data_IF_393903670965
#
_entry.id   IF_393903670965
#
_cell.length_a   1.000
_cell.length_b   1.000
_cell.length_c   1.000
_cell.angle_alpha   90.00
_cell.angle_beta   90.00
_cell.angle_gamma   90.00
#
_symmetry.space_group_name_H-M   'P 1'
#
loop_
_entity.id
_entity.type
_entity.pdbx_description
1 polymer ?
#
# COMPACT_ATOMS: atom_id res chain seq x y z
N UNK A 1 -14.80 -2.04 -23.18
CA UNK A 1 -13.47 -1.87 -23.84
C UNK A 1 -12.16 -2.25 -22.98
N UNK A 2 -11.42 -3.53 -23.12
CA UNK A 2 -9.73 -2.97 -22.69
C UNK A 2 -9.13 -1.81 -22.99
N UNK A 3 -8.84 -1.49 -21.73
CA UNK A 3 -7.97 0.09 -21.54
C UNK A 3 -6.54 -0.35 -22.71
N UNK A 4 -6.94 0.62 -23.17
CA UNK A 4 -5.40 0.91 -24.66
C UNK A 4 -3.97 1.37 -24.01
N UNK A 5 -4.84 1.83 -22.65
CA UNK A 5 -3.06 2.77 -21.96
C UNK A 5 -2.52 2.06 -21.50
N UNK A 6 -2.81 0.97 -21.22
CA UNK A 6 -2.04 -0.35 -20.08
C UNK A 6 -0.94 -1.18 -20.85
N UNK A 7 -0.84 -0.77 -22.21
CA UNK A 7 0.21 -1.10 -23.17
C UNK A 7 1.40 -0.75 -22.71
N UNK A 8 2.40 -1.52 -21.85
CA UNK A 8 3.81 -1.05 -20.98
C UNK A 8 3.55 -0.11 -19.60
N UNK A 9 2.42 -0.23 -19.17
CA UNK A 9 2.39 0.03 -17.73
C UNK A 9 2.31 -1.15 -16.79
N UNK A 10 3.11 -1.22 -16.03
CA UNK A 10 3.78 -2.29 -15.50
C UNK A 10 3.93 -2.22 -13.86
N UNK A 11 2.36 -2.64 -13.57
CA UNK A 11 2.04 -2.37 -12.15
C UNK A 11 2.67 -3.80 -10.99
N UNK A 12 3.64 -4.38 -11.12
CA UNK A 12 4.58 -4.93 -10.44
C UNK A 12 5.30 -3.96 -9.03
N UNK A 13 5.77 -4.99 -8.03
CA UNK A 13 5.96 -4.57 -6.62
C UNK A 13 7.14 -3.31 -6.83
N UNK A 14 6.62 -2.44 -5.87
CA UNK A 14 7.29 -1.29 -5.95
C UNK A 14 7.45 -0.83 -4.90
N UNK A 15 8.60 -0.13 -4.03
CA UNK A 15 8.84 0.40 -2.48
C UNK A 15 8.93 -0.51 -1.47
N UNK A 16 8.59 -0.02 0.02
CA UNK A 16 8.64 -0.52 0.77
C UNK A 16 7.80 -1.91 1.08
N UNK A 17 6.33 -1.96 0.60
CA UNK A 17 5.38 -2.83 0.95
C UNK A 17 5.47 -3.40 -0.41
N UNK A 18 6.32 -3.45 -1.56
CA UNK A 18 5.84 -4.27 -3.05
C UNK A 18 4.44 -3.63 -3.24
N UNK A 19 4.31 -2.51 -3.85
CA UNK A 19 2.60 -1.97 -4.10
C UNK A 19 3.06 -2.49 -5.39
N UNK A 20 1.45 -3.50 -5.39
CA UNK A 20 1.65 -3.94 -6.63
C UNK A 20 0.11 -4.00 -7.23
N UNK A 21 -0.43 -4.10 -8.52
CA UNK A 21 -1.91 -3.98 -9.04
C UNK A 21 -2.46 -2.30 -9.05
N UNK A 22 -3.39 -2.60 -10.38
CA UNK A 22 -3.94 -1.05 -10.90
C UNK A 22 -4.61 -0.66 -9.69
N UNK A 23 -5.21 -1.56 -8.93
CA UNK A 23 -6.29 -0.62 -7.23
C UNK A 23 -5.31 -0.36 -6.34
N UNK A 24 -4.00 -0.57 -6.45
CA UNK A 24 -3.17 -0.01 -5.46
C UNK A 24 -2.93 1.44 -5.42
N UNK A 25 -2.31 1.26 -7.02
CA UNK A 25 -1.57 2.68 -7.60
C UNK A 25 -2.83 3.31 -7.83
N UNK A 26 -4.28 3.01 -8.07
CA UNK A 26 -5.90 3.89 -8.44
C UNK A 26 -5.73 4.03 -7.09
N UNK A 27 -5.84 3.65 -5.63
CA UNK A 27 -5.93 4.55 -4.23
C UNK A 27 -4.74 5.79 -4.28
N UNK A 28 -3.22 5.11 -4.54
CA UNK A 28 -2.54 5.99 -4.13
C UNK A 28 -2.90 7.38 -5.10
N UNK A 29 -3.00 7.30 -5.99
CA UNK A 29 -3.21 7.97 -6.96
C UNK A 29 -4.46 9.06 -6.84
N UNK A 30 -5.88 8.38 -6.00
CA UNK A 30 -7.09 8.95 -5.64
C UNK A 30 -6.99 9.59 -4.56
N UNK A 31 -6.05 9.24 -3.67
CA UNK A 31 -6.04 10.08 -2.18
C UNK A 31 -4.52 10.76 -2.18
N UNK A 32 -3.47 10.43 -2.64
CA UNK A 32 -1.96 11.08 -2.35
C UNK A 32 -1.66 11.96 -4.04
N UNK A 33 -2.09 11.46 -5.12
CA UNK A 33 -1.52 11.89 -6.22
C UNK A 33 -2.15 12.77 -7.28
N UNK A 34 -2.27 12.69 -8.51
CA UNK A 34 -3.12 14.04 -8.88
C UNK A 34 -3.96 13.84 -9.45
N UNK A 35 -4.56 12.70 -8.97
CA UNK A 35 -6.22 12.71 -8.93
C UNK A 35 -6.80 13.16 -7.85
N UNK A 36 -5.92 13.44 -6.62
CA UNK A 36 -6.50 13.50 -5.44
C UNK A 36 -6.67 15.21 -5.40
N UNK A 37 -5.32 15.77 -6.66
CA UNK A 37 -5.33 17.25 -6.65
C UNK A 37 -6.30 17.72 -8.04
N UNK A 38 -6.74 16.53 -8.57
CA UNK A 38 -7.92 17.00 -9.76
C UNK A 38 -9.15 17.06 -9.09
N UNK A 39 -9.18 16.84 -7.98
CA UNK A 39 -10.54 16.62 -7.31
C UNK A 39 -10.83 17.75 -6.15
N UNK A 40 -9.66 18.86 -6.35
CA UNK A 40 -9.62 19.84 -5.08
C UNK A 40 -9.51 19.40 -4.02
N UNK A 41 -8.64 17.98 -3.48
CA UNK A 41 -7.85 17.74 -2.65
C UNK A 41 -6.61 18.05 -2.24
N UNK A 42 -6.70 18.30 -0.83
CA UNK A 42 -4.93 17.99 -0.69
C UNK A 42 -4.52 17.20 -0.97
N UNK A 43 -3.29 17.05 -1.54
CA UNK A 43 -2.74 15.87 -2.15
C UNK A 43 -1.28 16.07 -1.91
N UNK A 44 -0.09 14.97 -1.37
CA UNK A 44 0.98 15.01 -1.11
C UNK A 44 1.84 14.83 -2.29
N UNK A 45 1.61 14.34 -2.93
CA UNK A 45 2.46 14.22 -4.42
C UNK A 45 1.53 14.43 -5.17
N UNK A 46 0.98 16.17 -5.56
CA UNK A 46 -0.16 16.83 -6.72
C UNK A 46 0.41 16.63 -7.51
N UNK A 47 1.22 16.29 -8.11
CA UNK A 47 2.19 16.25 -9.38
C UNK A 47 2.26 15.03 -9.79
N UNK A 48 2.57 13.59 -9.18
CA UNK A 48 2.78 12.56 -9.53
C UNK A 48 1.23 11.47 -9.79
N UNK A 49 1.27 11.64 -11.12
CA UNK A 49 0.61 10.36 -11.65
C UNK A 49 0.74 8.77 -11.32
N UNK A 50 0.04 8.47 -10.39
CA UNK A 50 0.82 6.88 -9.93
C UNK A 50 -0.14 6.05 -10.65
N UNK A 51 -0.81 6.55 -11.60
CA UNK A 51 -1.78 5.33 -12.53
C UNK A 51 -1.22 5.34 -14.20
N UNK A 52 -0.01 6.52 -14.44
CA UNK A 52 0.48 6.50 -15.68
C UNK A 52 2.12 6.39 -15.32
N UNK A 53 2.34 6.70 -13.79
CA UNK A 53 4.28 6.76 -13.98
C UNK A 53 4.20 5.63 -12.16
N UNK A 54 4.11 4.67 -12.35
CA UNK A 54 4.35 3.47 -11.33
C UNK A 54 5.39 4.02 -10.63
N UNK A 55 6.47 4.17 -11.81
CA UNK A 55 8.33 4.00 -11.54
C UNK A 55 8.61 5.08 -10.86
N UNK A 56 7.39 6.54 -10.18
CA UNK A 56 7.55 7.59 -9.11
C UNK A 56 8.08 6.99 -7.89
N UNK A 57 7.43 5.71 -7.46
CA UNK A 57 8.04 5.03 -6.36
C UNK A 57 9.39 4.83 -5.80
N UNK A 58 9.98 4.47 -7.09
CA UNK A 58 11.17 4.37 -7.20
C UNK A 58 12.79 5.14 -7.28
N UNK A 59 11.98 6.36 -7.83
CA UNK A 59 12.92 7.19 -7.98
C UNK A 59 13.11 8.51 -7.03
N UNK A 60 14.30 9.52 -7.31
CA UNK A 60 15.00 9.91 -5.89
C UNK A 60 14.31 11.41 -6.03
N UNK A 61 13.45 11.71 -6.78
CA UNK A 61 12.37 12.82 -7.00
C UNK A 61 11.49 12.97 -5.82
N UNK A 62 10.88 12.20 -5.24
CA UNK A 62 10.50 11.82 -3.79
C UNK A 62 10.89 10.39 -3.14
N UNK A 63 11.84 10.97 -2.47
CA UNK A 63 12.66 9.81 -2.15
C UNK A 63 11.96 9.20 -0.90
N UNK A 64 10.98 10.33 0.45
CA UNK A 64 9.94 9.17 1.06
C UNK A 64 9.00 8.47 0.31
N UNK A 65 9.09 8.75 -1.13
CA UNK A 65 7.70 8.60 -1.65
C UNK A 65 7.20 6.83 -1.54
N UNK A 66 8.65 5.83 -1.49
CA UNK A 66 9.26 4.41 -1.39
C UNK A 66 8.19 4.41 0.03
N UNK A 67 8.76 4.88 1.07
CA UNK A 67 8.31 4.80 2.34
C UNK A 67 6.27 5.20 2.57
N UNK A 68 6.19 6.28 2.14
CA UNK A 68 4.63 6.20 2.03
C UNK A 68 3.63 5.74 1.34
N UNK A 69 4.20 5.61 0.47
CA UNK A 69 3.42 4.25 -0.53
C UNK A 69 3.25 2.90 0.82
N UNK A 70 4.13 2.04 1.22
CA UNK A 70 4.05 1.27 2.34
C UNK A 70 3.37 1.85 3.51
N UNK A 71 3.80 2.42 3.91
CA UNK A 71 2.37 3.23 4.82
C UNK A 71 1.17 3.45 4.63
N UNK A 72 0.77 4.33 3.77
CA UNK A 72 -0.62 4.01 2.89
C UNK A 72 -1.28 2.65 2.71
N UNK A 73 -0.38 2.22 2.08
CA UNK A 73 -1.03 0.43 2.05
C UNK A 73 -1.17 -0.01 3.92
N UNK A 74 -0.34 0.18 4.79
CA UNK A 74 -0.26 -0.40 6.05
C UNK A 74 -1.84 0.23 6.61
N UNK A 75 -1.93 1.39 6.59
CA UNK A 75 -2.73 2.59 7.44
C UNK A 75 -4.02 1.71 7.04
N UNK A 76 -4.29 1.77 5.73
CA UNK A 76 -5.62 1.71 4.81
C UNK A 76 -6.08 -0.13 4.89
N UNK A 77 -5.11 -1.00 4.47
CA UNK A 77 -5.58 -2.16 4.42
C UNK A 77 -5.08 -3.15 5.37
N UNK A 78 -3.87 -3.07 5.83
CA UNK A 78 -3.58 -3.84 6.94
C UNK A 78 -3.84 -3.76 8.75
N UNK A 79 -3.65 -2.77 9.12
CA UNK A 79 -4.12 -2.01 10.39
C UNK A 79 -5.50 -2.61 10.68
N UNK A 80 -6.30 -1.61 9.67
CA UNK A 80 -7.82 -1.78 10.22
C UNK A 80 -8.32 -3.51 9.38
N UNK A 81 -7.31 -4.38 9.55
CA UNK A 81 -7.67 -5.13 8.88
C UNK A 81 -9.01 -6.61 9.84
N UNK A 82 -10.27 -6.62 8.89
CA UNK A 82 -11.13 -7.43 10.00
C UNK A 82 -12.19 -7.80 8.77
N UNK A 83 -11.55 -9.05 8.61
CA UNK A 83 -12.42 -10.22 7.60
C UNK A 83 -12.44 -11.19 8.69
N UNK A 84 -14.02 -11.92 8.85
CA UNK A 84 -14.22 -12.89 9.21
C UNK A 84 -13.40 -13.87 10.65
N UNK A 85 -13.64 -12.61 11.33
CA UNK A 85 -12.84 -12.88 12.55
C UNK A 85 -11.42 -12.58 13.30
N UNK A 86 -10.78 -12.24 11.49
CA UNK A 86 -9.40 -12.45 12.00
C UNK A 86 -9.03 -10.35 11.62
N UNK A 87 -8.48 -10.30 12.48
CA UNK A 87 -8.04 -8.86 13.51
C UNK A 87 -6.59 -8.42 13.18
N UNK A 88 -5.92 -7.44 12.67
CA UNK A 88 -4.44 -7.23 12.62
C UNK A 88 -4.43 -6.81 14.05
N UNK A 89 -4.77 -5.85 14.78
CA UNK A 89 -5.34 -4.98 15.86
C UNK A 89 -4.75 -6.22 17.49
N UNK A 90 -5.67 -7.18 16.98
CA UNK A 90 -5.87 -8.18 17.89
C UNK A 90 -4.67 -8.91 17.88
N UNK A 91 -4.47 -9.78 17.16
CA UNK A 91 -2.80 -10.68 16.55
C UNK A 91 -2.20 -9.64 17.01
N UNK A 92 -2.29 -8.07 17.20
CA UNK A 92 -0.91 -7.44 17.72
C UNK A 92 -0.60 -7.28 19.15
N UNK A 93 -1.24 -7.12 19.49
CA UNK A 93 -1.89 -7.55 21.16
C UNK A 93 -1.57 -8.31 21.87
N UNK A 94 -1.76 -9.57 21.35
CA UNK A 94 -1.99 -11.22 21.63
C UNK A 94 -0.60 -11.64 21.56
N UNK A 95 0.33 -11.00 20.44
CA UNK A 95 2.33 -11.15 20.56
C UNK A 95 2.48 -10.15 21.19
N UNK A 96 1.96 -8.96 21.54
CA UNK A 96 3.01 -8.14 22.49
C UNK A 96 2.60 -8.78 23.87
N UNK A 97 1.51 -8.87 24.16
CA UNK A 97 1.47 -9.54 25.55
C UNK A 97 1.75 -10.83 25.70
N UNK A 98 2.12 -11.72 24.57
CA UNK A 98 2.80 -12.89 24.87
C UNK A 98 4.22 -12.57 24.62
N UNK A 99 4.67 -11.43 25.21
CA UNK A 99 6.04 -11.26 25.14
C UNK A 99 6.69 -10.59 24.08
N UNK A 100 6.17 -10.50 23.04
CA UNK A 100 6.97 -10.14 21.66
C UNK A 100 8.32 -10.79 21.21
N UNK A 101 8.24 -12.55 21.76
CA UNK A 101 9.39 -13.15 21.35
C UNK A 101 9.36 -13.23 19.78
N UNK A 102 10.76 -13.40 19.41
CA UNK A 102 11.27 -13.40 17.64
C UNK A 102 11.04 -14.78 17.22
N UNK A 103 11.21 -15.81 17.83
CA UNK A 103 10.41 -16.97 17.68
C UNK A 103 8.55 -17.63 17.56
N UNK A 104 8.37 -16.47 18.08
CA UNK A 104 6.87 -16.44 17.31
C UNK A 104 6.39 -15.48 16.26
N UNK A 105 6.21 -16.23 15.32
CA UNK A 105 5.77 -15.77 14.15
C UNK A 105 4.07 -15.23 13.61
N UNK A 106 3.34 -15.57 14.56
CA UNK A 106 1.92 -15.35 14.51
C UNK A 106 1.72 -13.97 13.83
N UNK A 107 2.22 -13.11 14.28
CA UNK A 107 2.02 -11.58 13.69
C UNK A 107 2.61 -11.39 12.52
N UNK A 108 4.19 -11.88 12.25
CA UNK A 108 4.30 -11.16 11.25
C UNK A 108 3.71 -12.41 9.77
N UNK A 109 3.06 -13.88 10.13
CA UNK A 109 2.44 -14.77 9.24
C UNK A 109 1.16 -14.11 8.78
N UNK A 110 0.39 -13.54 10.06
CA UNK A 110 -1.17 -12.78 9.82
C UNK A 110 -0.40 -11.39 9.13
N UNK A 111 0.18 -10.61 9.05
CA UNK A 111 0.13 -9.47 8.65
C UNK A 111 1.10 -9.54 6.83
N UNK A 112 1.74 -10.53 6.92
CA UNK A 112 2.49 -11.37 5.54
C UNK A 112 1.12 -11.85 4.37
N UNK A 113 0.44 -12.30 5.49
CA UNK A 113 -1.05 -12.95 4.60
C UNK A 113 -1.81 -11.82 4.27
N UNK A 114 -2.17 -10.83 4.70
CA UNK A 114 -2.80 -9.51 4.67
C UNK A 114 -2.20 -9.14 3.40
N UNK A 115 -1.04 -8.68 3.53
CA UNK A 115 -0.31 -7.75 2.07
C UNK A 115 -0.44 -8.61 1.34
N UNK A 116 -0.57 -10.11 0.99
CA UNK A 116 -0.39 -10.85 0.06
C UNK A 116 -1.99 -11.28 -0.57
N UNK A 117 -3.02 -10.80 0.16
CA UNK A 117 -4.18 -10.95 -0.56
C UNK A 117 -4.78 -10.25 -1.68
N UNK A 118 -3.81 -8.88 -2.09
CA UNK A 118 -4.03 -8.05 -2.55
C UNK A 118 -5.63 -7.54 -2.95
N UNK A 119 -5.45 -6.39 -3.72
CA UNK A 119 -7.33 -5.74 -3.79
C UNK A 119 -7.82 -6.48 -4.69
#
# INVERSE_FOLDING_TARGET
EARTDVEGCCWWGRGAIQTTGVCNFGKLNYFLGKKAKARGREALFPEVDFCADPEAICRDDNPELRWVAGFFYWLNDVQPYDVRGARYLETLHAWVDGGALESDYSLVDFASGVVNRGC
#
